data_IF_130642112732
#
_entry.id   IF_130642112732
#
_cell.length_a   1.000
_cell.length_b   1.000
_cell.length_c   1.000
_cell.angle_alpha   90.00
_cell.angle_beta   90.00
_cell.angle_gamma   90.00
#
_symmetry.space_group_name_H-M   'P 1'
#
loop_
_entity.id
_entity.type
_entity.pdbx_description
1 polymer ?
#
# COMPACT_ATOMS: atom_id res chain seq x y z
N UNK A 1 12.47 17.99 16.85
CA UNK A 1 12.00 17.11 15.80
C UNK A 1 12.71 15.74 15.60
N UNK A 2 11.37 14.65 16.37
CA UNK A 2 11.53 13.05 15.78
C UNK A 2 11.40 12.63 14.55
N UNK A 3 12.70 12.56 13.32
CA UNK A 3 12.54 12.04 12.07
C UNK A 3 12.43 10.41 12.40
N UNK A 4 11.66 9.70 11.59
CA UNK A 4 10.84 8.31 11.40
C UNK A 4 11.60 7.53 10.44
N UNK A 5 13.14 8.39 9.93
CA UNK A 5 14.09 7.46 8.39
C UNK A 5 14.19 6.28 8.87
N UNK A 6 14.96 6.15 10.26
CA UNK A 6 15.14 4.72 10.77
C UNK A 6 14.05 3.64 10.87
N UNK A 7 12.87 3.98 11.09
CA UNK A 7 11.45 3.34 10.79
C UNK A 7 10.94 2.94 9.21
N UNK A 8 10.95 3.64 8.44
CA UNK A 8 10.80 3.61 7.57
C UNK A 8 11.86 2.81 6.47
N UNK A 9 13.08 3.03 6.41
CA UNK A 9 14.29 2.62 6.04
C UNK A 9 13.96 0.66 6.24
N UNK A 10 14.04 0.26 7.91
CA UNK A 10 13.76 -0.93 8.17
C UNK A 10 12.53 -1.72 7.09
N UNK A 11 11.36 -0.74 7.28
CA UNK A 11 9.82 -1.44 6.89
C UNK A 11 10.42 -1.62 5.14
N UNK A 12 11.51 -1.11 4.51
CA UNK A 12 11.77 -1.56 3.25
C UNK A 12 12.87 -2.44 2.99
N UNK A 13 13.85 -2.65 4.20
CA UNK A 13 14.59 -3.77 4.12
C UNK A 13 15.77 -3.26 3.73
N UNK A 14 16.23 -1.74 3.74
CA UNK A 14 17.45 -1.25 3.31
C UNK A 14 18.59 -0.70 4.46
N UNK A 15 19.55 -1.38 4.16
CA UNK A 15 20.78 -0.93 5.05
C UNK A 15 20.87 0.43 4.85
N UNK A 16 21.96 1.01 5.89
CA UNK A 16 22.59 2.55 5.96
C UNK A 16 23.25 2.50 4.76
N UNK A 17 24.24 1.26 4.21
CA UNK A 17 24.89 1.65 2.81
C UNK A 17 23.88 1.90 1.47
N UNK A 18 23.41 0.94 1.90
CA UNK A 18 22.21 1.03 0.20
C UNK A 18 21.40 2.33 0.32
N UNK A 19 21.05 2.99 1.24
CA UNK A 19 20.36 4.06 1.55
C UNK A 19 21.17 4.95 1.16
N UNK A 20 22.31 5.44 1.64
CA UNK A 20 23.20 6.23 1.11
C UNK A 20 23.93 6.35 0.03
N UNK A 21 23.81 4.70 -1.07
CA UNK A 21 24.49 4.80 -2.22
C UNK A 21 22.72 5.16 -3.26
N UNK A 22 21.82 5.32 -2.75
CA UNK A 22 20.37 6.01 -3.26
C UNK A 22 20.26 7.13 -3.37
N UNK A 23 21.29 8.08 -2.29
CA UNK A 23 20.76 9.50 -2.29
C UNK A 23 21.72 10.03 -3.13
N UNK A 24 20.89 11.42 -3.59
CA UNK A 24 21.75 12.30 -4.96
C UNK A 24 22.11 13.60 -4.33
N UNK A 25 23.62 14.00 -4.22
CA UNK A 25 24.58 13.07 -4.35
C UNK A 25 24.30 11.95 -3.50
N UNK A 26 25.10 10.66 -3.58
CA UNK A 26 25.48 9.83 -2.97
C UNK A 26 26.40 10.01 -1.52
N UNK A 27 26.27 9.40 -0.48
CA UNK A 27 26.65 9.47 1.07
C UNK A 27 26.52 8.39 1.77
N UNK A 28 27.72 8.52 2.61
CA UNK A 28 28.02 7.37 3.64
C UNK A 28 27.08 6.87 4.67
N UNK A 29 27.08 5.92 4.94
CA UNK A 29 26.35 4.87 6.07
C UNK A 29 26.35 5.55 7.11
N UNK A 30 27.73 6.26 7.65
CA UNK A 30 27.60 7.11 8.87
C UNK A 30 26.68 8.40 8.56
N UNK A 31 26.57 8.96 7.72
CA UNK A 31 25.87 10.43 7.68
C UNK A 31 24.72 9.70 7.85
N UNK A 32 23.84 8.56 7.40
CA UNK A 32 22.64 8.35 7.34
C UNK A 32 22.43 7.76 8.66
N UNK A 33 23.19 6.95 9.67
CA UNK A 33 23.09 6.89 10.66
C UNK A 33 22.82 8.07 11.92
N UNK A 34 23.89 9.11 11.50
CA UNK A 34 23.99 10.16 12.41
C UNK A 34 22.71 11.12 12.32
N UNK A 35 22.12 11.19 10.92
CA UNK A 35 20.71 11.35 10.42
C UNK A 35 19.22 10.73 10.99
N UNK A 36 19.48 9.53 11.41
CA UNK A 36 18.40 8.62 12.21
C UNK A 36 18.80 8.75 13.59
N UNK A 37 20.16 8.64 14.23
CA UNK A 37 19.72 8.94 15.52
C UNK A 37 19.72 10.61 16.24
N UNK A 38 19.28 11.35 15.60
CA UNK A 38 19.00 12.55 15.72
C UNK A 38 20.03 13.60 16.48
N UNK A 39 21.49 13.16 16.59
CA UNK A 39 22.49 13.73 16.88
C UNK A 39 23.05 15.72 16.34
N UNK A 40 21.93 16.11 14.91
CA UNK A 40 21.57 17.05 14.39
C UNK A 40 20.36 17.33 14.04
N UNK A 41 20.03 18.55 14.03
CA UNK A 41 18.59 18.44 13.43
C UNK A 41 18.62 18.21 12.11
N UNK A 42 17.97 18.01 11.51
CA UNK A 42 17.86 17.56 9.76
C UNK A 42 17.23 18.54 9.08
N UNK A 43 17.90 18.86 8.26
CA UNK A 43 17.60 19.96 7.26
C UNK A 43 16.18 19.48 6.32
N UNK A 44 15.60 20.33 5.73
CA UNK A 44 14.27 20.35 4.99
C UNK A 44 15.02 19.50 3.66
N UNK A 45 16.19 20.24 3.56
CA UNK A 45 17.04 19.55 2.19
C UNK A 45 17.61 18.11 2.31
N UNK A 46 17.96 17.66 3.67
CA UNK A 46 17.97 16.06 3.85
C UNK A 46 17.00 15.36 3.70
N UNK A 47 16.27 15.72 4.03
CA UNK A 47 15.02 14.98 4.24
C UNK A 47 13.87 14.56 3.11
N UNK A 48 14.32 15.90 2.17
CA UNK A 48 13.59 15.69 0.73
C UNK A 48 14.75 14.56 -0.13
N UNK A 49 15.95 14.85 0.36
CA UNK A 49 16.48 13.92 -0.01
C UNK A 49 16.88 12.17 -0.15
N UNK A 50 16.48 12.38 1.21
CA UNK A 50 16.40 10.96 1.80
C UNK A 50 14.96 10.34 1.55
N UNK A 51 13.79 10.95 1.69
CA UNK A 51 12.60 11.09 0.73
C UNK A 51 12.68 10.28 -0.58
N UNK A 52 13.21 10.79 -0.94
CA UNK A 52 13.75 10.39 -3.01
C UNK A 52 14.39 9.14 -2.42
N UNK A 53 15.30 8.96 -1.86
CA UNK A 53 16.40 7.22 -1.84
C UNK A 53 15.38 6.91 -1.13
N UNK A 54 14.80 6.54 -0.43
CA UNK A 54 13.45 5.81 0.33
C UNK A 54 12.35 5.68 -0.67
N UNK A 55 11.84 6.48 -1.71
CA UNK A 55 10.82 6.11 -2.81
C UNK A 55 9.73 6.49 -1.90
N UNK A 56 9.64 7.74 -0.92
CA UNK A 56 8.54 8.06 0.31
C UNK A 56 8.04 9.65 -0.28
N UNK A 57 7.56 10.62 0.75
CA UNK A 57 7.13 11.67 0.84
C UNK A 57 7.66 12.16 1.89
N UNK A 58 8.12 13.08 2.09
CA UNK A 58 9.02 14.00 2.81
C UNK A 58 8.19 13.93 4.25
N UNK A 59 6.68 14.28 4.20
CA UNK A 59 6.23 13.87 5.20
C UNK A 59 5.78 12.65 5.79
N UNK A 60 6.01 11.69 5.32
CA UNK A 60 6.14 10.20 5.80
C UNK A 60 7.62 10.20 6.45
N UNK A 61 8.67 10.98 7.09
CA UNK A 61 9.55 10.73 7.38
C UNK A 61 10.03 11.79 8.11
N UNK A 62 8.93 12.63 8.55
CA UNK A 62 8.65 13.73 9.83
C UNK A 62 7.68 12.92 10.70
N UNK A 63 7.87 12.68 11.92
CA UNK A 63 6.52 12.29 12.92
C UNK A 63 5.60 13.79 12.74
N UNK A 64 4.55 13.43 12.10
CA UNK A 64 3.33 14.28 12.10
C UNK A 64 2.50 14.24 13.60
N UNK A 65 1.96 15.62 14.46
CA UNK A 65 1.57 15.00 15.26
C UNK A 65 0.23 14.50 15.25
N UNK A 66 -0.33 13.19 15.37
CA UNK A 66 -1.61 12.55 15.01
C UNK A 66 -1.39 11.59 14.30
N UNK A 67 -0.22 10.33 13.76
CA UNK A 67 0.33 9.65 13.58
C UNK A 67 0.61 8.71 14.66
N UNK A 68 -0.66 8.36 15.53
CA UNK A 68 -0.86 7.26 16.69
C UNK A 68 -0.96 6.50 16.04
N UNK A 69 0.13 5.33 16.18
CA UNK A 69 0.15 3.61 15.65
C UNK A 69 -0.31 3.10 17.03
N UNK A 70 -1.26 2.32 16.23
CA UNK A 70 -2.46 1.15 17.31
C UNK A 70 -1.66 -0.43 18.00
N UNK A 71 -1.21 0.15 19.11
CA UNK A 71 -0.49 -1.12 19.90
C UNK A 71 -1.50 -2.23 19.51
N UNK A 72 -0.17 -3.38 18.77
CA UNK A 72 -1.39 -4.73 19.10
C UNK A 72 -0.73 -5.48 20.26
N UNK A 73 -1.73 -5.44 21.39
CA UNK A 73 -2.28 -6.55 22.29
C UNK A 73 -2.28 -7.56 22.92
N UNK A 74 -2.63 -8.43 21.64
CA UNK A 74 -3.20 -9.62 21.50
C UNK A 74 -3.02 -10.48 19.94
N UNK A 75 -2.65 -11.28 19.71
CA UNK A 75 -2.49 -12.03 18.25
C UNK A 75 -3.86 -12.94 18.32
N UNK A 76 -4.68 -13.02 17.79
CA UNK A 76 -5.48 -14.05 17.79
C UNK A 76 -5.20 -15.16 16.72
N UNK A 77 -5.47 -16.05 17.28
CA UNK A 77 -5.29 -18.03 16.39
C UNK A 77 -6.82 -18.87 16.87
N UNK A 78 -6.31 -20.28 16.30
CA UNK A 78 -6.91 -21.25 16.35
C UNK A 78 -7.32 -21.76 17.74
N UNK A 79 -5.47 -21.33 18.51
CA UNK A 79 -5.75 -21.27 20.05
C UNK A 79 -5.95 -20.60 20.87
N UNK A 80 -6.85 -19.65 20.40
CA UNK A 80 -7.37 -18.35 21.52
C UNK A 80 -6.54 -17.15 21.08
N UNK A 81 -6.47 -16.23 22.09
CA UNK A 81 -5.83 -15.16 22.05
C UNK A 81 -4.47 -14.94 22.61
N UNK A 82 -3.19 -14.73 22.63
CA UNK A 82 -2.36 -14.64 22.72
C UNK A 82 -1.10 -13.11 22.85
N UNK A 83 -0.51 -12.97 24.07
CA UNK A 83 0.43 -11.45 23.81
C UNK A 83 1.62 -11.95 22.86
N UNK A 84 2.09 -10.67 22.02
CA UNK A 84 3.04 -11.14 21.01
C UNK A 84 4.66 -11.27 21.63
N UNK A 85 5.15 -12.01 21.17
CA UNK A 85 6.61 -11.97 21.65
C UNK A 85 7.48 -10.38 21.40
N UNK A 86 7.04 -9.91 20.71
CA UNK A 86 8.00 -8.83 20.71
C UNK A 86 6.66 -7.62 20.63
N UNK A 87 7.22 -6.11 20.81
CA UNK A 87 6.51 -5.12 20.28
C UNK A 87 5.50 -5.42 18.71
N UNK A 88 4.42 -4.85 18.82
CA UNK A 88 3.85 -4.63 17.46
C UNK A 88 2.80 -3.79 17.31
N UNK A 89 2.29 -3.01 15.97
CA UNK A 89 1.81 -2.24 16.29
C UNK A 89 1.54 -1.63 14.67
N UNK A 90 0.31 -1.53 14.40
CA UNK A 90 -0.82 -1.26 13.36
C UNK A 90 -0.47 0.12 12.65
N UNK A 91 0.39 0.11 11.59
CA UNK A 91 0.53 1.82 11.06
C UNK A 91 -0.87 2.03 10.74
N UNK A 92 -0.41 3.56 10.73
CA UNK A 92 -1.87 4.30 10.47
C UNK A 92 -2.07 4.17 8.96
N UNK A 93 -3.57 4.04 8.65
CA UNK A 93 -3.82 4.06 7.11
C UNK A 93 -3.66 4.77 6.39
N UNK A 94 -2.02 5.11 5.32
CA UNK A 94 -2.04 6.61 4.96
C UNK A 94 -1.91 5.95 3.23
N UNK A 95 -2.97 6.79 3.07
CA UNK A 95 -3.65 6.98 1.21
C UNK A 95 -2.25 7.21 0.88
N UNK A 96 -1.93 6.72 -0.69
CA UNK A 96 -0.59 7.08 -1.40
C UNK A 96 -1.34 7.64 -2.50
N UNK A 97 -0.51 8.41 -3.51
CA UNK A 97 -1.37 8.88 -4.84
C UNK A 97 -1.72 7.39 -5.86
N UNK A 98 -2.42 7.99 -6.08
CA UNK A 98 -3.01 7.17 -7.22
C UNK A 98 -4.17 5.97 -6.68
N UNK A 99 -4.39 5.65 -5.60
CA UNK A 99 -5.05 5.39 -4.71
C UNK A 99 -6.66 6.04 -5.40
N UNK A 100 -7.70 4.51 -5.33
CA UNK A 100 -9.17 5.15 -5.58
C UNK A 100 -9.51 3.82 -4.49
N UNK A 101 -10.81 4.36 -3.95
CA UNK A 101 -11.41 3.94 -2.80
C UNK A 101 -12.66 3.25 -3.86
N UNK A 102 -13.38 1.77 -3.32
CA UNK A 102 -15.02 1.53 -3.55
C UNK A 102 -15.60 1.18 -2.47
N UNK A 103 -16.75 1.70 -2.41
CA UNK A 103 -16.95 1.78 -1.20
C UNK A 103 -18.41 0.14 -1.72
N UNK A 104 -18.76 -0.46 -0.55
CA UNK A 104 -19.60 -1.49 -0.68
C UNK A 104 -21.03 -1.62 -0.20
N UNK A 105 -22.11 -1.26 -0.83
CA UNK A 105 -23.04 -0.66 -0.59
C UNK A 105 -23.96 -1.64 -0.19
N UNK A 106 -23.84 -3.04 -0.27
CA UNK A 106 -24.09 -4.55 -0.38
C UNK A 106 -23.19 -5.52 -0.16
N UNK A 107 -23.26 -6.28 0.60
CA UNK A 107 -22.47 -7.46 0.46
C UNK A 107 -22.26 -8.28 -0.82
N UNK A 108 -21.19 -8.69 -0.97
CA UNK A 108 -20.71 -9.86 -2.17
C UNK A 108 -19.61 -10.16 -2.07
N UNK A 109 -19.43 -11.50 -2.55
CA UNK A 109 -18.54 -12.65 -2.36
C UNK A 109 -17.84 -12.24 -0.39
N UNK A 110 -16.33 -11.97 -0.70
CA UNK A 110 -15.99 -11.84 0.84
C UNK A 110 -15.97 -10.41 1.55
N UNK A 111 -16.50 -9.04 0.85
CA UNK A 111 -16.69 -8.00 0.93
C UNK A 111 -18.35 -7.87 1.96
N UNK A 112 -18.58 -6.90 2.67
CA UNK A 112 -19.32 -6.80 3.22
C UNK A 112 -20.04 -5.56 3.30
N UNK A 113 -21.20 -5.01 3.60
CA UNK A 113 -22.22 -3.83 3.23
C UNK A 113 -21.19 -3.32 4.26
N UNK A 114 -20.69 -1.42 4.29
CA UNK A 114 -20.31 -0.55 4.68
C UNK A 114 -19.06 -0.33 4.45
N UNK A 115 -17.88 -1.43 3.61
CA UNK A 115 -16.42 -1.81 3.62
C UNK A 115 -16.09 -0.73 2.84
N UNK A 116 -14.96 -0.66 3.15
CA UNK A 116 -13.94 0.49 2.42
C UNK A 116 -13.20 -0.45 1.60
N UNK A 117 -12.94 -0.57 0.29
CA UNK A 117 -11.61 -0.81 -0.05
C UNK A 117 -11.05 0.31 -1.13
N UNK A 118 -9.43 -0.08 -0.85
CA UNK A 118 -8.87 0.87 -1.14
C UNK A 118 -7.74 0.05 -2.16
N UNK A 119 -7.65 0.91 -3.65
CA UNK A 119 -7.45 0.31 -4.75
C UNK A 119 -5.97 0.75 -4.79
N UNK A 120 -4.96 0.43 -5.33
CA UNK A 120 -4.14 0.77 -6.38
C UNK A 120 -3.95 0.87 -7.62
N UNK A 121 -4.26 2.16 -8.13
CA UNK A 121 -3.97 2.01 -9.74
C UNK A 121 -3.04 1.56 -10.81
N UNK A 122 -3.18 0.74 -11.73
CA UNK A 122 -1.88 0.57 -12.28
C UNK A 122 -2.34 0.45 -13.32
N UNK A 123 -1.02 0.52 -14.64
CA UNK A 123 -1.41 0.97 -15.76
C UNK A 123 -0.95 -0.42 -16.49
N UNK A 124 -1.53 -0.46 -17.84
CA UNK A 124 -2.21 -1.55 -18.71
C UNK A 124 -0.62 -2.60 -18.64
N UNK A 125 0.42 -1.73 -18.61
CA UNK A 125 2.09 -3.34 -18.37
C UNK A 125 2.14 -3.49 -17.31
N UNK A 126 1.35 -3.54 -16.17
CA UNK A 126 1.33 -3.83 -14.87
C UNK A 126 0.55 -4.95 -14.86
N UNK A 127 -1.04 -4.68 -15.41
CA UNK A 127 -2.28 -6.07 -15.35
C UNK A 127 -1.68 -7.13 -15.19
N UNK A 128 -0.29 -7.93 -15.83
CA UNK A 128 -0.12 -9.27 -15.71
C UNK A 128 0.17 -9.59 -14.31
N UNK A 129 0.84 -8.84 -13.63
CA UNK A 129 1.19 -8.91 -12.25
C UNK A 129 0.05 -9.06 -11.28
N UNK A 130 -1.18 -8.90 -11.72
CA UNK A 130 -2.29 -8.51 -11.25
C UNK A 130 -3.50 -9.84 -11.03
N UNK A 131 -2.64 -11.14 -11.69
CA UNK A 131 -3.22 -12.25 -11.68
C UNK A 131 -4.07 -13.00 -10.70
N UNK A 132 -5.11 -13.23 -9.85
CA UNK A 132 -5.94 -13.91 -8.83
C UNK A 132 -6.25 -12.85 -7.50
N UNK A 133 -5.78 -10.97 -7.89
CA UNK A 133 -6.31 -10.20 -7.78
C UNK A 133 -7.48 -9.98 -7.97
N UNK A 134 -8.56 -8.98 -6.78
CA UNK A 134 -9.71 -8.29 -6.97
C UNK A 134 -9.10 -6.72 -7.31
N UNK A 135 -9.79 -6.64 -8.53
CA UNK A 135 -9.37 -5.57 -9.69
C UNK A 135 -10.81 -4.64 -9.81
N UNK A 136 -11.21 -3.35 -10.17
CA UNK A 136 -11.84 -2.22 -10.36
C UNK A 136 -11.03 -2.05 -11.52
N UNK A 137 -11.83 -2.36 -12.90
CA UNK A 137 -11.75 -1.97 -14.22
C UNK A 137 -12.36 -0.82 -14.54
N UNK A 138 -12.57 -0.16 -15.43
CA UNK A 138 -13.59 1.04 -15.86
C UNK A 138 -13.95 -0.01 -17.14
N UNK A 139 -15.35 0.53 -17.73
CA UNK A 139 -16.26 0.29 -18.88
C UNK A 139 -17.05 1.30 -19.54
N UNK A 140 -17.13 1.28 -20.90
CA UNK A 140 -17.46 2.77 -21.52
C UNK A 140 -18.87 3.26 -20.72
N UNK A 141 -19.03 4.51 -20.69
CA UNK A 141 -19.99 5.38 -20.18
C UNK A 141 -19.97 5.08 -19.09
N UNK A 142 -18.63 5.49 -18.30
CA UNK A 142 -18.30 5.73 -16.89
C UNK A 142 -19.09 4.66 -15.81
N UNK A 143 -18.83 3.53 -16.22
CA UNK A 143 -19.22 2.07 -15.73
C UNK A 143 -18.06 1.32 -15.36
N UNK A 144 -18.18 0.56 -14.35
CA UNK A 144 -17.13 -0.26 -13.41
C UNK A 144 -17.53 -1.64 -13.80
N UNK A 145 -16.27 -2.37 -13.64
CA UNK A 145 -16.53 -3.88 -13.46
C UNK A 145 -15.80 -4.00 -12.05
N UNK A 146 -16.27 -4.91 -10.82
CA UNK A 146 -14.81 -4.91 -9.72
C UNK A 146 -15.25 -7.17 -9.68
N UNK A 147 -13.98 -7.27 -9.62
CA UNK A 147 -13.91 -9.11 -9.97
C UNK A 147 -12.32 -9.65 -9.87
N UNK A 148 -12.61 -10.84 -9.75
CA UNK A 148 -11.15 -11.42 -9.69
C UNK A 148 -10.64 -11.53 -11.22
N UNK A 149 -9.58 -10.81 -11.27
CA UNK A 149 -8.54 -11.18 -12.44
C UNK A 149 -8.21 -12.62 -12.69
N UNK A 150 -8.80 -13.67 -13.63
CA UNK A 150 -8.40 -14.91 -13.82
C UNK A 150 -7.52 -15.28 -14.99
N UNK A 151 -7.30 -14.26 -15.88
CA UNK A 151 -6.62 -14.46 -17.13
C UNK A 151 -6.18 -13.37 -18.19
N UNK A 152 -5.27 -13.26 -18.86
CA UNK A 152 -4.73 -12.25 -19.28
C UNK A 152 -4.72 -12.87 -21.14
N UNK A 153 -4.78 -12.31 -21.87
CA UNK A 153 -4.76 -12.73 -23.31
C UNK A 153 -4.36 -11.46 -24.54
N UNK A 154 -3.49 -11.32 -24.37
CA UNK A 154 -2.71 -9.92 -25.85
C UNK A 154 -3.44 -8.52 -24.69
N UNK A 155 -4.30 -7.82 -25.13
CA UNK A 155 -5.20 -6.80 -24.89
C UNK A 155 -6.40 -7.22 -24.38
N UNK A 156 -6.73 -8.33 -23.80
CA UNK A 156 -8.05 -8.66 -23.17
C UNK A 156 -7.64 -9.10 -22.14
N UNK A 157 -8.20 -8.85 -20.66
CA UNK A 157 -8.68 -8.91 -19.39
C UNK A 157 -9.69 -9.89 -19.27
N UNK A 158 -9.45 -11.34 -18.54
CA UNK A 158 -10.61 -12.08 -17.96
C UNK A 158 -10.90 -12.12 -16.73
N UNK A 159 -12.40 -11.26 -16.28
CA UNK A 159 -11.95 -10.93 -15.05
C UNK A 159 -13.51 -11.81 -14.55
N UNK A 160 -14.17 -12.40 -13.48
CA UNK A 160 -14.86 -12.91 -12.85
C UNK A 160 -15.46 -12.39 -11.60
N UNK A 161 -16.49 -11.85 -11.80
CA UNK A 161 -17.31 -10.77 -10.83
C UNK A 161 -17.71 -11.79 -9.42
N UNK A 162 -17.51 -10.87 -8.60
CA UNK A 162 -18.46 -11.42 -7.50
C UNK A 162 -19.96 -11.89 -6.99
N UNK A 163 -20.20 -12.99 -7.17
CA UNK A 163 -21.86 -12.79 -6.77
C UNK A 163 -22.08 -14.70 -7.64
N UNK A 164 -23.42 -15.12 -6.94
CA UNK A 164 -23.63 -16.44 -7.32
C UNK A 164 -23.67 -17.33 -8.90
N UNK A 165 -23.57 -17.84 -9.55
CA UNK A 165 -23.18 -18.17 -10.95
C UNK A 165 -23.25 -16.61 -11.85
N UNK A 166 -21.82 -15.76 -11.41
CA UNK A 166 -21.59 -14.75 -12.08
C UNK A 166 -20.44 -16.29 -13.20
N UNK A 167 -20.89 -14.86 -14.64
CA UNK A 167 -19.65 -15.25 -15.48
C UNK A 167 -18.42 -14.92 -16.03
N UNK A 168 -17.72 -15.15 -16.35
CA UNK A 168 -16.46 -14.83 -16.63
C UNK A 168 -16.97 -13.54 -17.42
N UNK A 169 -16.13 -12.59 -17.81
CA UNK A 169 -16.51 -11.33 -18.30
C UNK A 169 -15.07 -10.80 -18.99
N UNK A 170 -14.57 -10.80 -20.59
CA UNK A 170 -13.77 -10.56 -21.23
C UNK A 170 -13.85 -8.91 -21.14
N UNK A 171 -12.37 -7.59 -20.87
CA UNK A 171 -12.60 -6.09 -21.06
C UNK A 171 -11.07 -6.38 -22.13
N UNK A 172 -11.55 -5.73 -23.33
CA UNK A 172 -10.30 -5.64 -23.93
C UNK A 172 -9.90 -4.04 -24.37
N UNK A 173 -8.76 -4.21 -24.00
CA UNK A 173 -8.06 -2.81 -23.63
C UNK A 173 -8.30 -1.42 -22.85
N UNK A 174 -8.28 -2.04 -20.97
CA UNK A 174 -9.00 -1.03 -20.27
C UNK A 174 -7.74 -0.01 -20.16
N UNK A 175 -7.65 1.26 -20.58
CA UNK A 175 -7.18 2.19 -20.33
C UNK A 175 -6.11 2.41 -19.08
N UNK A 176 -6.71 1.83 -18.01
CA UNK A 176 -6.18 1.01 -16.08
C UNK A 176 -7.17 0.17 -15.61
N UNK A 177 -6.06 -0.10 -14.63
CA UNK A 177 -7.19 -0.99 -13.42
C UNK A 177 -6.87 -0.73 -12.35
N UNK A 178 -7.58 -0.55 -10.86
CA UNK A 178 -7.02 -0.25 -9.53
C UNK A 178 -7.67 -1.98 -8.84
N UNK A 179 -5.99 -2.30 -7.77
CA UNK A 179 -6.10 -3.65 -7.56
C UNK A 179 -6.48 -3.66 -6.40
N UNK A 180 -7.10 -4.11 -5.77
CA UNK A 180 -7.57 -3.84 -4.24
C UNK A 180 -6.29 -4.47 -3.13
N UNK A 181 -5.94 -3.22 -2.60
CA UNK A 181 -4.54 -3.57 -1.73
C UNK A 181 -5.08 -3.74 -0.32
N UNK A 182 -5.82 -2.71 -0.12
CA UNK A 182 -6.26 -2.86 1.62
C UNK A 182 -8.26 -2.72 1.59
N UNK A 183 -8.60 -3.70 2.89
CA UNK A 183 -9.74 -3.68 3.37
C UNK A 183 -9.99 -2.84 4.42
N UNK A 184 -10.72 -2.20 4.85
CA UNK A 184 -10.89 -1.23 6.04
C UNK A 184 -12.60 -1.50 6.31
N UNK A 185 -12.75 -2.24 7.37
CA UNK A 185 -14.27 -2.32 7.88
C UNK A 185 -14.48 -2.05 9.08
N UNK A 186 -15.11 -0.90 9.36
CA UNK A 186 -15.67 -0.48 11.00
C UNK A 186 -16.82 -1.78 11.17
N UNK A 187 -16.74 -2.36 12.94
CA UNK A 187 -16.87 -3.87 13.30
C UNK A 187 -18.26 -2.94 14.60
#
# INVERSE_FOLDING_TARGET
>A
MITRIREVRKAKGLTLEQVGALCDPPTTAQTIGRLETGTRTVSVKWLNRIALALGVTTAELVALPGQAAVPVAALLGPDGARAPTRPLAFPPPVASDGMVGVHVNASIGDYRSGDAIWCKRIAPEEFAGALNRDLLVPRPAGRFLFGRLIGREGDRLQLLPFGAGARQTVITDPPWAAVAVQLVRRL
#
